data_IF_038116596206
#
_entry.id   IF_038116596206
#
_cell.length_a   1.000
_cell.length_b   1.000
_cell.length_c   1.000
_cell.angle_alpha   90.00
_cell.angle_beta   90.00
_cell.angle_gamma   90.00
#
_symmetry.space_group_name_H-M   'P 1'
#
loop_
_entity.id
_entity.type
_entity.pdbx_description
1 polymer ?
#
# COMPACT_ATOMS: atom_id res chain seq x y z
N UNK A 1 0.70 -17.83 10.72
CA UNK A 1 1.13 -16.92 9.77
C UNK A 1 1.54 -16.17 11.42
N UNK A 2 2.51 -15.09 11.25
CA UNK A 2 3.15 -13.83 12.52
C UNK A 2 1.96 -12.95 12.57
N UNK A 3 1.66 -12.33 13.48
CA UNK A 3 0.94 -11.20 14.06
C UNK A 3 2.04 -9.86 13.46
N UNK A 4 0.65 -9.19 13.13
CA UNK A 4 1.02 -7.48 12.40
C UNK A 4 1.11 -6.69 13.62
N UNK A 5 2.62 -6.65 14.23
CA UNK A 5 2.99 -5.65 14.99
C UNK A 5 3.84 -4.41 14.27
N UNK A 6 3.77 -3.86 12.88
CA UNK A 6 4.15 -2.97 12.20
C UNK A 6 3.82 -3.22 10.79
N UNK A 7 3.30 -1.96 10.05
CA UNK A 7 2.71 -1.79 9.11
C UNK A 7 3.61 -0.79 8.19
N UNK A 8 4.01 -1.26 6.77
CA UNK A 8 4.79 -0.28 6.01
C UNK A 8 3.89 -0.26 4.90
N UNK A 9 3.49 1.15 4.54
CA UNK A 9 2.40 1.65 3.17
C UNK A 9 3.13 2.74 2.53
N UNK A 10 3.10 2.36 1.18
CA UNK A 10 3.08 3.14 0.12
C UNK A 10 2.41 4.18 -0.02
N UNK A 11 2.41 5.65 -0.38
CA UNK A 11 1.46 6.67 -0.38
C UNK A 11 2.08 7.64 -1.43
N UNK A 12 1.14 8.08 -1.93
CA UNK A 12 1.22 9.64 -2.96
C UNK A 12 0.69 10.47 -2.21
N UNK A 13 1.04 11.78 -2.95
CA UNK A 13 0.17 12.94 -2.65
C UNK A 13 -0.89 12.93 -3.01
N UNK A 14 -2.03 13.22 -2.84
CA UNK A 14 -3.54 13.27 -3.83
C UNK A 14 -3.86 14.59 -4.17
N UNK A 15 -4.25 15.52 -3.25
CA UNK A 15 -4.79 16.86 -3.79
C UNK A 15 -3.74 17.71 -3.15
N UNK A 16 -2.65 17.75 -2.28
CA UNK A 16 -2.09 18.92 -2.10
C UNK A 16 -1.06 17.99 -0.82
N UNK A 17 0.39 18.82 0.25
CA UNK A 17 1.01 18.25 1.03
C UNK A 17 0.55 17.80 2.41
N UNK A 18 -0.76 17.33 2.82
CA UNK A 18 -1.48 17.38 3.72
C UNK A 18 -2.67 16.15 3.26
N UNK A 19 -2.59 15.95 2.40
CA UNK A 19 -3.55 14.77 1.59
C UNK A 19 -3.18 13.58 1.16
N UNK A 20 -2.62 12.79 1.82
CA UNK A 20 -2.18 11.06 1.03
C UNK A 20 -2.64 10.41 0.58
N UNK A 21 -2.87 9.51 -0.56
CA UNK A 21 -3.53 8.28 -0.70
C UNK A 21 -2.72 6.69 -0.57
N UNK A 22 -3.29 5.78 -0.53
CA UNK A 22 -1.91 4.97 -0.57
C UNK A 22 -2.43 3.81 -1.69
N UNK A 23 -1.42 3.34 -2.25
CA UNK A 23 -1.27 3.18 -3.49
C UNK A 23 -1.91 1.57 -3.85
N UNK A 24 -2.77 1.35 -4.16
CA UNK A 24 -3.52 0.00 -4.79
C UNK A 24 -3.52 -0.75 -6.11
N UNK A 25 -3.40 -2.01 -5.75
CA UNK A 25 -3.77 -2.60 -7.12
C UNK A 25 -4.96 -3.77 -7.47
N UNK A 26 -5.16 -3.82 -8.57
CA UNK A 26 -6.33 -4.29 -8.91
C UNK A 26 -5.94 -5.84 -8.89
N UNK A 27 -6.15 -6.94 -8.54
CA UNK A 27 -6.44 -8.25 -8.98
C UNK A 27 -6.91 -8.41 -10.09
N UNK A 28 -6.27 -9.48 -10.79
CA UNK A 28 -7.17 -9.93 -11.88
C UNK A 28 -8.74 -11.02 -11.68
N UNK A 29 -9.46 -10.11 -12.68
CA UNK A 29 -11.30 -10.73 -12.93
C UNK A 29 -10.98 -12.37 -12.10
N UNK A 30 -11.98 -12.20 -11.34
CA UNK A 30 -12.20 -13.11 -10.87
C UNK A 30 -13.36 -14.32 -11.88
N UNK A 31 -13.64 -15.53 -11.73
CA UNK A 31 -14.59 -16.24 -12.91
C UNK A 31 -16.49 -15.56 -12.94
N UNK A 32 -16.31 -14.83 -11.63
CA UNK A 32 -17.63 -13.86 -12.13
C UNK A 32 -17.59 -12.57 -12.36
N UNK A 33 -15.99 -12.04 -13.02
CA UNK A 33 -15.85 -10.26 -13.48
C UNK A 33 -15.35 -10.09 -12.40
N UNK A 34 -15.42 -9.85 -10.92
CA UNK A 34 -15.11 -9.15 -9.84
C UNK A 34 -13.71 -9.19 -9.79
N UNK A 35 -13.17 -7.69 -9.43
CA UNK A 35 -11.78 -7.31 -9.26
C UNK A 35 -11.55 -7.37 -7.77
N UNK A 36 -10.99 -7.39 -6.76
CA UNK A 36 -10.29 -7.26 -5.54
C UNK A 36 -9.45 -5.74 -5.78
N UNK A 37 -9.42 -4.89 -5.19
CA UNK A 37 -8.65 -3.56 -4.48
C UNK A 37 -7.56 -4.25 -3.56
N UNK A 38 -5.95 -4.02 -3.60
CA UNK A 38 -5.00 -4.86 -2.73
C UNK A 38 -4.57 -3.39 -2.39
N UNK A 39 -4.11 -3.29 -1.36
CA UNK A 39 -3.18 -1.79 -0.54
C UNK A 39 -2.00 -2.62 -1.02
N UNK A 40 -0.99 -1.55 -1.39
CA UNK A 40 0.25 -1.86 -0.85
C UNK A 40 1.10 -1.88 0.29
N UNK A 41 0.71 -2.39 1.22
CA UNK A 41 0.90 -3.14 2.70
C UNK A 41 2.01 -3.86 2.55
N UNK A 42 2.77 -3.96 3.65
CA UNK A 42 3.61 -4.68 3.97
C UNK A 42 3.89 -5.02 5.67
N UNK A 43 3.40 -6.49 6.01
CA UNK A 43 3.90 -6.15 7.83
C UNK A 43 5.59 -6.54 8.06
N UNK A 44 6.38 -6.44 6.81
CA UNK A 44 8.03 -6.64 7.19
C UNK A 44 8.81 -6.30 5.90
N UNK A 45 9.98 -5.60 5.76
CA UNK A 45 10.83 -5.53 4.96
C UNK A 45 10.82 -6.20 3.79
N UNK A 46 10.80 -7.50 3.94
CA UNK A 46 11.46 -7.94 2.73
C UNK A 46 9.64 -8.25 1.81
N UNK A 47 8.68 -8.11 2.25
CA UNK A 47 7.34 -7.56 2.12
C UNK A 47 7.70 -6.29 0.86
N UNK A 48 7.63 -5.46 1.97
CA UNK A 48 7.95 -3.91 1.30
C UNK A 48 8.98 -4.03 0.04
N UNK A 49 10.39 -5.00 0.03
CA UNK A 49 10.95 -4.69 -0.87
C UNK A 49 10.51 -5.67 -2.54
N UNK A 50 9.97 -6.73 -2.32
CA UNK A 50 9.12 -7.02 -3.37
C UNK A 50 7.87 -6.46 -3.86
N UNK A 51 7.29 -5.19 -2.73
CA UNK A 51 6.49 -4.02 -3.38
C UNK A 51 7.19 -3.27 -4.23
N UNK A 52 7.89 -2.33 -3.45
CA UNK A 52 8.60 -1.28 -3.94
C UNK A 52 8.58 -0.96 -5.40
N UNK A 53 9.41 -1.64 -6.41
CA UNK A 53 9.42 -1.88 -7.94
C UNK A 53 7.85 -1.55 -8.49
N UNK A 54 6.81 -2.14 -7.64
CA UNK A 54 5.10 -2.11 -8.46
C UNK A 54 5.03 -0.17 -8.03
N UNK A 55 5.18 0.06 -6.80
CA UNK A 55 4.99 1.00 -6.12
C UNK A 55 5.45 2.10 -7.01
N UNK A 56 6.71 2.29 -7.26
CA UNK A 56 7.82 2.84 -8.05
C UNK A 56 6.66 3.67 -9.31
N UNK A 57 6.83 1.96 -9.93
CA UNK A 57 6.50 1.92 -11.43
C UNK A 57 4.88 2.77 -11.82
N UNK A 58 4.24 2.70 -10.76
CA UNK A 58 2.64 3.16 -10.13
C UNK A 58 3.15 4.65 -10.53
N UNK A 59 3.87 5.13 -8.95
CA UNK A 59 4.14 6.43 -8.75
C UNK A 59 4.95 7.53 -10.02
N UNK A 60 5.69 6.63 -10.76
CA UNK A 60 6.10 7.28 -12.23
C UNK A 60 4.89 7.57 -13.09
N UNK A 61 4.13 6.33 -13.35
CA UNK A 61 2.94 6.35 -14.19
C UNK A 61 1.82 7.79 -14.08
N UNK A 62 2.01 7.76 -12.84
CA UNK A 62 0.99 8.83 -12.55
C UNK A 62 1.80 9.73 -12.34
N UNK A 63 2.98 10.15 -12.09
CA UNK A 63 4.05 11.26 -11.89
C UNK A 63 3.90 11.76 -10.48
N UNK A 64 3.64 11.03 -9.75
CA UNK A 64 3.68 11.61 -8.73
C UNK A 64 4.59 10.54 -7.69
N UNK A 65 5.16 11.78 -6.57
CA UNK A 65 6.47 10.92 -5.71
C UNK A 65 5.21 9.81 -4.93
N UNK A 66 6.65 9.19 -4.82
CA UNK A 66 6.20 7.89 -3.81
C UNK A 66 6.43 8.18 -2.27
N UNK A 67 6.51 7.82 -1.11
CA UNK A 67 6.39 7.91 0.09
C UNK A 67 6.61 6.53 0.85
N UNK A 68 7.06 5.66 1.42
CA UNK A 68 7.34 4.94 2.29
C UNK A 68 6.73 5.21 3.63
N UNK A 69 5.52 5.05 3.92
CA UNK A 69 5.42 5.45 5.46
C UNK A 69 5.52 4.01 6.66
N UNK A 70 6.15 4.39 7.35
CA UNK A 70 5.91 3.24 8.64
C UNK A 70 5.05 3.53 10.05
N UNK A 71 4.52 2.73 10.50
CA UNK A 71 3.15 2.95 11.54
C UNK A 71 3.94 1.92 12.52
N UNK A 72 4.23 1.89 13.34
CA UNK A 72 4.69 0.57 14.30
C UNK A 72 3.94 1.03 15.96
N UNK A 73 2.99 1.43 15.79
CA UNK A 73 2.21 1.78 16.91
C UNK A 73 0.54 0.74 16.38
N UNK A 74 0.62 -0.50 17.11
CA UNK A 74 -0.57 -1.26 16.92
C UNK A 74 -1.72 -0.97 18.40
N UNK A 75 -2.98 -0.56 17.61
CA UNK A 75 -3.75 -0.14 18.50
C UNK A 75 -5.23 -1.21 17.84
N UNK A 76 -5.61 -2.32 19.12
CA UNK A 76 -6.94 -3.12 18.20
C UNK A 76 -7.46 -2.10 18.80
N UNK A 77 -8.75 -1.82 17.44
CA UNK A 77 -9.90 -1.17 17.84
C UNK A 77 -11.53 -2.39 17.73
N UNK A 78 -12.52 -1.93 18.05
CA UNK A 78 -13.39 -2.52 18.11
C UNK A 78 -14.15 -2.34 16.63
N UNK A 79 -15.26 -3.12 15.24
CA UNK A 79 -15.31 -3.15 14.36
C UNK A 79 -16.61 -3.76 13.95
#
# INVERSE_FOLDING_TARGET
>A
MPRIEEMYVFVVEDSGPEDEGVIGIQTEPRDDGQRLWLPLVGADMARVNSLRPIAQGIGHQIGKKVTLVHFSNRQDLEV
#
